data_IF_248841937911
#
_entry.id   IF_248841937911
#
_cell.length_a   1.000
_cell.length_b   1.000
_cell.length_c   1.000
_cell.angle_alpha   90.00
_cell.angle_beta   90.00
_cell.angle_gamma   90.00
#
_symmetry.space_group_name_H-M   'P 1'
#
loop_
_entity.id
_entity.type
_entity.pdbx_description
1 polymer ?
#
# COMPACT_ATOMS: atom_id res chain seq x y z
N UNK A 1 15.41 -28.65 -10.58
CA UNK A 1 15.18 -27.08 -10.99
C UNK A 1 14.28 -26.18 -10.27
N UNK A 2 14.69 -25.56 -9.16
CA UNK A 2 13.57 -24.57 -8.37
C UNK A 2 13.93 -23.22 -9.24
N UNK A 3 12.58 -23.19 -9.12
CA UNK A 3 12.51 -21.55 -10.30
C UNK A 3 12.95 -20.19 -8.74
N UNK A 4 13.69 -19.24 -9.62
CA UNK A 4 13.94 -18.51 -8.83
C UNK A 4 13.20 -17.56 -8.19
N UNK A 5 13.21 -17.31 -6.76
CA UNK A 5 11.61 -16.61 -6.10
C UNK A 5 11.36 -15.80 -6.79
N UNK A 6 12.39 -14.56 -7.26
CA UNK A 6 11.79 -13.53 -8.68
C UNK A 6 10.67 -13.96 -9.47
N UNK A 7 10.90 -14.93 -10.14
CA UNK A 7 10.21 -15.76 -11.48
C UNK A 7 8.79 -15.96 -10.53
N UNK A 8 8.64 -16.19 -9.06
CA UNK A 8 7.40 -16.49 -8.54
C UNK A 8 6.74 -15.50 -8.12
N UNK A 9 7.11 -14.57 -7.74
CA UNK A 9 6.41 -13.26 -7.33
C UNK A 9 5.88 -12.49 -8.37
N UNK A 10 6.50 -12.12 -9.26
CA UNK A 10 6.33 -11.40 -10.58
C UNK A 10 4.75 -12.37 -11.17
N UNK A 11 4.85 -13.56 -11.39
CA UNK A 11 3.92 -14.16 -11.83
C UNK A 11 2.61 -13.84 -10.18
N UNK A 12 2.82 -14.32 -9.15
CA UNK A 12 1.96 -13.45 -8.16
C UNK A 12 1.32 -12.00 -8.95
N UNK A 13 2.15 -11.21 -9.03
CA UNK A 13 1.54 -9.64 -9.09
C UNK A 13 0.85 -9.77 -10.66
N UNK A 14 0.39 -10.67 -11.00
CA UNK A 14 0.14 -10.94 -12.49
C UNK A 14 -0.95 -11.82 -11.93
N UNK A 15 -1.42 -12.44 -11.08
CA UNK A 15 -2.70 -13.37 -10.94
C UNK A 15 -3.63 -12.81 -9.94
N UNK A 16 -4.89 -12.53 -11.50
CA UNK A 16 -6.26 -12.01 -11.13
C UNK A 16 -7.12 -13.12 -10.36
N UNK A 17 -6.49 -13.90 -9.83
CA UNK A 17 -7.23 -14.38 -8.59
C UNK A 17 -6.96 -14.27 -7.18
N UNK A 18 -6.05 -13.52 -6.70
CA UNK A 18 -5.75 -12.77 -5.36
C UNK A 18 -6.51 -10.58 -5.53
N UNK A 19 -6.02 -10.34 -6.34
CA UNK A 19 -6.25 -8.88 -6.71
C UNK A 19 -7.80 -9.04 -7.67
N UNK A 20 -8.60 -8.12 -7.40
CA UNK A 20 -10.00 -8.07 -8.21
C UNK A 20 -10.15 -8.36 -9.60
N UNK A 21 -10.84 -8.76 -9.96
CA UNK A 21 -10.26 -9.25 -11.54
C UNK A 21 -11.58 -7.97 -12.42
N UNK A 22 -11.18 -7.08 -13.07
CA UNK A 22 -11.72 -6.14 -13.69
C UNK A 22 -11.40 -6.77 -14.95
N UNK A 23 -13.49 -7.29 -15.36
CA UNK A 23 -13.76 -8.26 -16.38
C UNK A 23 -13.58 -6.88 -17.58
N UNK A 24 -12.65 -7.23 -18.44
CA UNK A 24 -12.91 -6.96 -20.10
C UNK A 24 -13.85 -6.01 -20.06
N UNK A 25 -13.79 -4.85 -20.00
CA UNK A 25 -14.71 -3.65 -20.15
C UNK A 25 -15.66 -3.25 -20.58
N UNK A 26 -17.19 -3.38 -20.25
CA UNK A 26 -18.09 -2.79 -20.85
C UNK A 26 -17.29 -1.32 -21.08
N UNK A 27 -17.43 -0.56 -22.31
CA UNK A 27 -17.46 0.54 -22.63
C UNK A 27 -17.95 2.01 -21.67
N UNK A 28 -17.59 2.70 -20.82
CA UNK A 28 -18.21 3.94 -20.24
C UNK A 28 -19.00 4.63 -21.49
N UNK A 29 -20.38 4.80 -21.29
CA UNK A 29 -20.96 5.03 -22.19
C UNK A 29 -20.37 6.74 -22.56
N UNK A 30 -19.65 7.22 -23.83
CA UNK A 30 -19.07 8.79 -23.25
C UNK A 30 -20.26 9.97 -23.89
N UNK A 31 -20.72 10.07 -22.43
CA UNK A 31 -21.54 11.68 -22.13
C UNK A 31 -20.65 12.26 -22.83
N UNK A 32 -21.22 13.75 -23.83
CA UNK A 32 -20.56 14.80 -24.23
C UNK A 32 -19.73 15.65 -23.15
N UNK A 33 -18.38 16.04 -23.29
CA UNK A 33 -17.52 16.80 -22.08
C UNK A 33 -18.27 17.69 -21.79
N UNK A 34 -18.71 17.77 -20.29
CA UNK A 34 -19.24 19.09 -19.84
C UNK A 34 -17.84 20.32 -20.05
N UNK A 35 -17.99 21.19 -20.78
CA UNK A 35 -17.15 22.58 -20.81
C UNK A 35 -15.85 22.77 -20.97
N UNK A 36 -15.25 21.43 -21.38
CA UNK A 36 -14.04 21.29 -21.38
C UNK A 36 -12.72 20.99 -20.57
N UNK A 37 -14.02 20.84 -19.14
CA UNK A 37 -13.13 21.34 -17.90
C UNK A 37 -12.96 19.48 -17.03
N UNK A 38 -12.07 19.17 -17.27
CA UNK A 38 -11.35 17.81 -16.44
C UNK A 38 -11.99 17.82 -15.23
N UNK A 39 -12.25 19.17 -14.50
CA UNK A 39 -12.90 19.04 -13.45
C UNK A 39 -14.14 19.02 -13.22
N UNK A 40 -14.28 19.61 -14.19
CA UNK A 40 -16.37 18.89 -15.08
C UNK A 40 -16.86 18.29 -14.83
N UNK A 41 -16.00 17.28 -15.80
CA UNK A 41 -16.02 15.16 -16.37
C UNK A 41 -16.11 14.98 -14.64
N UNK A 42 -14.83 14.83 -13.83
CA UNK A 42 -14.61 14.18 -12.77
C UNK A 42 -15.94 15.21 -11.62
N UNK A 43 -16.30 16.23 -11.19
CA UNK A 43 -17.33 16.45 -10.61
C UNK A 43 -18.93 15.63 -11.37
N UNK A 44 -19.21 16.07 -12.40
CA UNK A 44 -20.38 15.43 -12.79
C UNK A 44 -20.40 13.79 -13.08
N UNK A 45 -19.01 12.95 -12.66
CA UNK A 45 -19.14 11.73 -12.90
C UNK A 45 -19.22 11.55 -11.36
N UNK A 46 -18.46 12.00 -10.65
CA UNK A 46 -18.42 11.59 -9.16
C UNK A 46 -20.03 12.16 -8.33
N UNK A 47 -20.64 13.09 -8.45
CA UNK A 47 -21.77 13.79 -8.64
C UNK A 47 -23.19 12.71 -9.07
N UNK A 48 -23.02 12.21 -10.16
CA UNK A 48 -24.34 11.26 -11.06
C UNK A 48 -23.68 10.15 -10.09
N UNK A 49 -22.39 9.56 -10.23
CA UNK A 49 -22.13 8.60 -8.85
C UNK A 49 -22.44 8.22 -7.62
N UNK A 50 -21.62 9.44 -7.19
CA UNK A 50 -21.64 8.91 -5.45
C UNK A 50 -22.65 10.51 -5.01
N UNK A 51 -23.77 10.91 -5.87
CA UNK A 51 -24.80 11.52 -4.84
C UNK A 51 -24.80 12.20 -3.29
N UNK A 52 -24.20 13.04 -3.42
CA UNK A 52 -24.35 14.05 -2.60
C UNK A 52 -24.46 13.95 -0.56
N UNK A 53 -24.22 12.73 -0.57
CA UNK A 53 -24.18 12.18 0.91
C UNK A 53 -23.71 10.64 0.78
N UNK A 54 -22.79 10.71 1.42
CA UNK A 54 -21.83 9.24 1.58
C UNK A 54 -22.57 7.91 2.84
N UNK A 55 -23.17 7.53 2.23
CA UNK A 55 -23.24 6.00 2.85
C UNK A 55 -22.48 4.76 2.62
N UNK A 56 -21.54 4.70 2.78
CA UNK A 56 -20.17 3.63 2.39
C UNK A 56 -20.92 2.87 1.29
N UNK A 57 -22.54 2.25 0.96
CA UNK A 57 -23.09 1.85 0.20
C UNK A 57 -23.30 2.34 -1.47
N UNK A 58 -22.86 3.51 -1.40
CA UNK A 58 -22.86 4.11 -2.84
C UNK A 58 -21.47 3.85 -3.43
N UNK A 59 -20.49 3.12 -2.75
CA UNK A 59 -19.22 2.81 -3.45
C UNK A 59 -19.32 1.35 -4.20
N UNK A 60 -19.58 0.55 -3.03
CA UNK A 60 -19.89 -0.66 -2.83
C UNK A 60 -20.40 -1.49 -3.97
N UNK A 61 -21.32 -1.04 -4.33
CA UNK A 61 -22.06 -1.77 -6.37
C UNK A 61 -20.88 -1.39 -7.25
N UNK A 62 -20.07 -0.36 -7.44
CA UNK A 62 -19.41 0.09 -8.23
C UNK A 62 -18.17 -0.82 -8.43
N UNK A 63 -17.61 -1.54 -7.29
CA UNK A 63 -16.45 -2.66 -7.18
C UNK A 63 -16.36 -3.59 -8.40
N UNK A 64 -15.47 -4.19 -8.96
CA UNK A 64 -15.11 -5.35 -9.91
C UNK A 64 -15.27 -6.85 -8.36
N UNK A 65 -15.86 -7.37 -9.52
CA UNK A 65 -15.84 -8.44 -8.56
C UNK A 65 -14.48 -8.86 -7.80
N UNK A 66 -14.50 -8.83 -6.35
CA UNK A 66 -13.66 -8.21 -5.71
C UNK A 66 -13.61 -10.62 -5.41
N UNK A 67 -12.25 -10.60 -5.19
CA UNK A 67 -11.87 -11.56 -4.38
C UNK A 67 -12.56 -12.00 -3.23
N UNK A 68 -12.44 -13.01 -1.99
CA UNK A 68 -13.02 -13.19 -0.52
C UNK A 68 -11.77 -11.98 -0.18
N UNK A 69 -10.88 -12.41 -0.46
CA UNK A 69 -9.79 -11.64 0.65
C UNK A 69 -9.98 -9.93 0.28
N UNK A 70 -10.09 -9.72 -0.28
CA UNK A 70 -10.44 -8.05 -1.28
C UNK A 70 -11.55 -7.64 -0.45
N UNK A 71 -12.85 -8.53 0.13
CA UNK A 71 -13.92 -7.73 0.31
C UNK A 71 -13.96 -8.30 1.25
N UNK A 72 -13.20 -9.10 2.31
CA UNK A 72 -12.72 -8.76 3.42
C UNK A 72 -12.69 -7.59 3.95
N UNK A 73 -11.28 -7.39 3.76
CA UNK A 73 -10.19 -6.01 4.31
C UNK A 73 -10.63 -4.85 3.70
N UNK A 74 -11.65 -5.10 2.27
CA UNK A 74 -12.69 -3.91 1.93
C UNK A 74 -14.01 -3.51 3.28
N UNK A 75 -14.21 -4.66 3.72
CA UNK A 75 -15.79 -4.27 4.38
C UNK A 75 -15.27 -3.94 5.82
N UNK A 76 -14.02 -4.78 6.42
CA UNK A 76 -12.95 -4.10 7.59
C UNK A 76 -12.50 -3.09 7.80
N UNK A 77 -11.49 -2.69 7.05
CA UNK A 77 -10.85 -1.41 6.89
C UNK A 77 -11.42 -0.04 5.69
N UNK A 78 -11.98 -0.48 4.84
CA UNK A 78 -12.45 0.76 3.85
C UNK A 78 -13.76 1.80 4.51
N UNK A 79 -14.12 1.05 5.03
CA UNK A 79 -15.50 2.10 6.13
C UNK A 79 -14.48 2.95 7.21
N UNK A 80 -13.56 2.13 7.87
CA UNK A 80 -12.80 3.12 8.59
C UNK A 80 -12.08 4.14 8.10
N UNK A 81 -11.26 4.04 7.10
CA UNK A 81 -10.48 4.84 6.20
C UNK A 81 -11.82 6.21 5.03
N UNK A 82 -12.46 5.68 4.96
CA UNK A 82 -13.54 6.76 4.18
C UNK A 82 -13.98 7.47 5.30
N UNK A 83 -13.99 6.93 6.36
CA UNK A 83 -14.70 7.75 8.03
C UNK A 83 -13.63 9.03 8.41
N UNK A 84 -12.02 8.54 7.98
CA UNK A 84 -10.96 8.99 8.64
C UNK A 84 -10.70 10.19 8.10
N UNK A 85 -11.01 9.77 6.39
CA UNK A 85 -10.84 10.78 5.17
C UNK A 85 -11.67 11.96 5.12
N UNK A 86 -13.30 11.48 5.38
CA UNK A 86 -14.25 12.54 5.51
C UNK A 86 -14.18 13.42 6.73
N UNK A 87 -13.62 12.74 8.27
CA UNK A 87 -13.29 13.14 9.41
C UNK A 87 -12.04 14.66 9.13
N UNK A 88 -11.37 14.21 8.40
CA UNK A 88 -9.80 15.00 7.81
C UNK A 88 -10.25 16.16 7.17
N UNK A 89 -11.06 15.85 6.44
CA UNK A 89 -11.79 17.08 5.93
C UNK A 89 -10.75 17.31 4.23
N UNK A 90 -10.50 16.06 3.76
CA UNK A 90 -9.99 16.02 2.62
C UNK A 90 -10.88 16.32 1.48
N UNK A 91 -10.81 17.04 0.32
CA UNK A 91 -11.38 17.11 -0.42
C UNK A 91 -12.13 15.98 -1.51
N UNK A 92 -13.59 16.23 -1.56
CA UNK A 92 -14.39 14.96 -2.02
C UNK A 92 -13.07 14.10 -3.38
N UNK A 93 -12.84 15.15 -4.06
CA UNK A 93 -12.02 14.04 -5.34
C UNK A 93 -10.85 13.57 -4.47
N UNK A 94 -10.35 13.88 -3.18
CA UNK A 94 -9.23 13.02 -2.68
C UNK A 94 -9.48 11.98 -1.93
N UNK A 95 -10.84 11.79 -0.87
CA UNK A 95 -11.35 10.74 -0.80
C UNK A 95 -11.62 9.73 -1.42
N UNK A 96 -12.09 9.95 -2.74
CA UNK A 96 -12.49 9.04 -3.72
C UNK A 96 -11.34 8.76 -4.18
N UNK A 97 -10.09 9.35 -4.71
CA UNK A 97 -8.96 8.58 -5.34
C UNK A 97 -8.22 7.86 -4.56
N UNK A 98 -8.35 7.93 -3.14
CA UNK A 98 -7.62 7.30 -1.67
C UNK A 98 -8.25 6.18 -1.51
N UNK A 99 -10.25 6.35 -1.90
CA UNK A 99 -10.79 4.84 -1.22
C UNK A 99 -10.87 3.84 -3.55
N UNK A 100 -10.66 4.49 -4.18
CA UNK A 100 -10.77 4.19 -5.80
C UNK A 100 -9.37 4.53 -6.46
N UNK A 101 -8.53 3.71 -6.59
CA UNK A 101 -7.50 4.50 -7.70
C UNK A 101 -8.22 4.17 -9.22
N UNK A 102 -7.49 5.39 -9.97
CA UNK A 102 -7.64 4.92 -11.25
C UNK A 102 -6.21 4.55 -11.88
N UNK A 103 -6.62 3.36 -12.67
CA UNK A 103 -5.39 2.82 -13.38
C UNK A 103 -5.64 3.82 -14.70
N UNK A 104 -4.31 4.43 -15.44
CA UNK A 104 -4.69 4.68 -17.07
C UNK A 104 -3.98 3.62 -17.62
N UNK A 105 -4.75 2.82 -18.33
CA UNK A 105 -4.19 2.58 -19.47
C UNK A 105 -3.02 3.05 -20.55
N UNK A 106 -1.50 2.29 -20.77
CA UNK A 106 -0.99 3.28 -22.11
C UNK A 106 -1.77 3.63 -23.41
N UNK A 107 -0.81 4.20 -23.84
CA UNK A 107 -2.14 5.56 -24.92
C UNK A 107 -2.57 4.55 -25.34
N UNK A 108 -2.46 3.30 -26.10
CA UNK A 108 -3.13 2.61 -27.31
C UNK A 108 -4.59 2.17 -26.79
N UNK A 109 -5.07 2.44 -25.91
CA UNK A 109 -6.41 2.12 -25.94
C UNK A 109 -6.83 2.88 -24.30
N UNK A 110 -7.58 4.18 -24.35
CA UNK A 110 -7.83 4.81 -23.93
C UNK A 110 -9.14 4.04 -22.60
N UNK A 111 -9.03 3.16 -22.02
CA UNK A 111 -10.13 2.65 -21.10
C UNK A 111 -9.38 3.48 -19.38
N UNK A 112 -10.19 4.16 -18.92
CA UNK A 112 -9.70 4.33 -17.33
C UNK A 112 -10.60 3.24 -16.41
N UNK A 113 -9.58 2.48 -16.39
CA UNK A 113 -10.28 1.41 -15.01
C UNK A 113 -9.76 2.43 -13.81
N UNK A 114 -11.24 1.90 -12.89
CA UNK A 114 -10.83 2.31 -11.44
C UNK A 114 -10.66 0.98 -10.69
N UNK A 115 -9.58 1.02 -10.08
CA UNK A 115 -9.23 -0.22 -9.49
C UNK A 115 -8.90 -0.14 -8.05
N UNK A 116 -9.86 -0.66 -7.25
CA UNK A 116 -9.81 0.15 -5.88
C UNK A 116 -8.29 -0.25 -4.99
N UNK A 117 -7.91 0.89 -4.22
CA UNK A 117 -6.74 1.04 -3.32
C UNK A 117 -6.59 -0.58 -3.00
N UNK A 118 -7.91 -0.80 -1.93
CA UNK A 118 -8.20 -2.48 -1.55
C UNK A 118 -8.26 -3.44 -2.29
N UNK A 119 -8.64 -3.31 -3.74
CA UNK A 119 -8.36 -4.45 -4.42
C UNK A 119 -7.00 -5.09 -4.73
N UNK A 120 -6.03 -3.44 -4.82
CA UNK A 120 -4.70 -4.09 -5.19
C UNK A 120 -4.13 -4.80 -4.05
N UNK A 121 -4.51 -3.85 -2.84
CA UNK A 121 -3.07 -4.16 -1.63
C UNK A 121 -3.84 -5.31 -0.57
N UNK A 122 -5.46 -5.51 -0.99
CA UNK A 122 -5.97 -6.55 -0.16
C UNK A 122 -5.41 -8.33 -0.76
N UNK A 123 -4.93 -7.94 -1.57
CA UNK A 123 -4.33 -9.28 -2.12
C UNK A 123 -2.80 -9.75 -1.80
N UNK A 124 -2.34 -8.57 -1.06
CA UNK A 124 -1.04 -8.58 -0.16
C UNK A 124 -0.99 -8.25 1.33
N UNK A 125 -2.61 -8.22 1.66
CA UNK A 125 -2.67 -8.27 2.99
C UNK A 125 -3.12 -10.00 3.79
N UNK A 126 -2.28 -10.61 2.50
CA UNK A 126 -2.38 -11.96 3.43
C UNK A 126 -3.47 -12.82 3.83
N UNK A 127 -3.62 -14.12 3.88
CA UNK A 127 -5.03 -15.00 4.37
C UNK A 127 -5.74 -14.01 5.13
N UNK A 128 -7.27 -14.04 5.10
CA UNK A 128 -7.99 -13.75 6.35
C UNK A 128 -7.95 -14.26 7.32
N UNK A 129 -7.82 -15.68 6.92
CA UNK A 129 -6.97 -16.41 8.38
C UNK A 129 -5.89 -16.47 9.43
N UNK A 130 -4.85 -15.29 8.89
CA UNK A 130 -3.54 -14.99 9.30
C UNK A 130 -4.01 -14.12 10.96
N UNK A 131 -4.76 -14.15 11.20
CA UNK A 131 -5.67 -13.25 12.41
C UNK A 131 -5.41 -14.11 13.03
N UNK A 132 -5.32 -15.50 13.07
CA UNK A 132 -5.65 -16.57 14.08
C UNK A 132 -4.56 -17.74 13.75
N UNK A 133 -2.90 -17.58 13.28
CA UNK A 133 -2.02 -17.85 13.24
C UNK A 133 -0.89 -17.94 14.18
N UNK A 134 -0.64 -18.04 15.34
CA UNK A 134 -0.07 -17.96 16.18
C UNK A 134 2.02 -17.76 15.91
N UNK A 135 2.45 -17.47 15.01
CA UNK A 135 4.09 -17.04 15.35
C UNK A 135 4.45 -16.46 14.06
N UNK A 136 2.98 -16.02 13.10
CA UNK A 136 3.13 -14.78 11.92
C UNK A 136 2.55 -13.55 12.06
N UNK A 137 2.07 -13.15 13.21
CA UNK A 137 1.30 -12.24 13.61
C UNK A 137 2.60 -10.80 13.14
N UNK A 138 1.94 -10.04 12.95
CA UNK A 138 2.57 -8.58 12.56
C UNK A 138 2.79 -7.91 13.67
N UNK A 139 4.03 -7.19 13.42
CA UNK A 139 4.00 -5.95 14.42
C UNK A 139 4.00 -5.01 14.30
N UNK A 140 2.77 -4.78 13.25
CA UNK A 140 2.61 -3.52 13.19
C UNK A 140 1.27 -2.85 14.06
N UNK A 141 0.78 -3.72 14.83
CA UNK A 141 -0.01 -3.35 15.69
C UNK A 141 -0.15 -4.37 17.06
N UNK A 142 -0.72 -4.01 18.30
CA UNK A 142 -0.43 -4.86 19.23
C UNK A 142 -1.53 -6.18 19.57
N UNK A 143 -2.36 -6.13 18.73
CA UNK A 143 -3.54 -7.20 18.45
C UNK A 143 -2.82 -7.53 17.29
N UNK A 144 -1.73 -8.00 16.52
CA UNK A 144 -0.65 -8.27 15.72
C UNK A 144 -1.79 -8.52 14.18
N UNK A 145 -2.89 -7.08 13.94
CA UNK A 145 -3.16 -7.16 12.73
C UNK A 145 -1.90 -6.78 11.92
N UNK A 146 -2.13 -6.82 10.70
CA UNK A 146 -1.26 -6.30 9.79
C UNK A 146 -1.73 -4.65 8.91
N UNK A 147 -2.90 -3.94 9.54
CA UNK A 147 -2.67 -2.94 9.02
C UNK A 147 -2.89 -2.09 10.51
N UNK A 148 -2.15 -0.84 10.21
CA UNK A 148 -3.12 0.02 11.30
C UNK A 148 -2.84 1.64 10.34
N UNK A 149 -4.17 2.24 10.57
CA UNK A 149 -4.16 3.48 10.52
C UNK A 149 -3.85 4.52 11.52
N UNK A 150 -3.42 6.03 10.74
CA UNK A 150 -2.88 6.72 12.00
C UNK A 150 -3.10 8.00 11.81
N UNK A 151 -3.05 9.12 12.21
CA UNK A 151 -3.32 10.56 11.89
C UNK A 151 -2.22 11.41 12.55
N UNK A 152 -1.96 12.39 11.37
CA UNK A 152 -0.91 13.34 11.51
C UNK A 152 -1.53 14.58 11.84
N UNK A 153 -1.63 14.90 12.96
CA UNK A 153 -2.37 16.24 13.38
C UNK A 153 -1.50 17.64 13.70
N UNK A 154 -1.72 18.76 12.90
CA UNK A 154 -0.38 19.31 12.62
C UNK A 154 -0.54 20.14 14.13
N UNK A 155 0.12 21.05 15.17
CA UNK A 155 -0.18 21.52 16.13
C UNK A 155 -0.32 22.67 15.82
N UNK A 156 -0.88 23.89 15.09
CA UNK A 156 -1.35 24.74 14.53
C UNK A 156 -2.40 24.65 13.67
N UNK A 157 -2.94 23.57 13.56
CA UNK A 157 -3.97 23.41 12.46
C UNK A 157 -5.53 23.65 12.90
N UNK A 158 -6.13 24.84 12.76
CA UNK A 158 -7.87 24.77 13.13
C UNK A 158 -8.71 23.56 12.66
N UNK A 159 -9.47 23.54 13.08
CA UNK A 159 -10.21 22.44 13.22
C UNK A 159 -11.53 22.35 12.19
N UNK A 160 -11.60 23.41 12.10
CA UNK A 160 -12.27 24.64 10.92
C UNK A 160 -11.82 24.35 9.54
N UNK A 161 -10.68 24.13 9.62
CA UNK A 161 -9.81 24.66 7.86
C UNK A 161 -9.98 23.04 7.18
N UNK A 162 -9.65 23.06 6.10
CA UNK A 162 -9.93 22.38 4.87
C UNK A 162 -8.80 21.09 5.37
N UNK A 163 -8.58 19.56 5.25
CA UNK A 163 -7.30 19.01 5.34
C UNK A 163 -6.18 19.14 6.54
N UNK A 164 -7.15 19.29 7.87
CA UNK A 164 -6.98 19.56 9.17
C UNK A 164 -5.93 18.51 9.48
N UNK A 165 -5.63 17.26 9.41
CA UNK A 165 -5.17 16.50 9.98
C UNK A 165 -4.39 15.84 8.19
N UNK A 166 -3.65 14.75 8.47
CA UNK A 166 -3.27 13.98 7.50
C UNK A 166 -3.26 12.65 7.87
N UNK A 167 -3.77 11.64 6.99
CA UNK A 167 -4.15 10.40 7.21
C UNK A 167 -3.47 9.45 6.51
N UNK A 168 -2.30 8.72 7.44
CA UNK A 168 -1.88 7.49 6.60
C UNK A 168 -2.44 6.38 7.03
N UNK A 169 -1.97 5.27 6.36
CA UNK A 169 -1.71 3.59 6.68
C UNK A 169 -0.52 3.17 6.38
N UNK A 170 -0.41 2.16 7.01
CA UNK A 170 1.05 0.93 7.44
C UNK A 170 0.46 -0.02 6.91
N UNK A 171 1.32 -0.92 6.41
CA UNK A 171 0.80 -2.39 6.47
C UNK A 171 2.50 -3.00 6.57
N UNK A 172 1.81 -4.54 6.74
CA UNK A 172 2.81 -5.63 6.88
C UNK A 172 2.65 -6.39 5.14
N UNK A 173 3.36 -6.61 4.10
CA UNK A 173 2.85 -7.20 3.55
C UNK A 173 3.04 -9.01 3.51
N UNK A 174 2.18 -9.71 3.51
CA UNK A 174 1.92 -10.97 3.31
C UNK A 174 1.20 -11.52 1.98
N UNK A 175 1.74 -12.86 1.80
CA UNK A 175 1.17 -14.02 0.02
C UNK A 175 -0.17 -13.99 1.13
N UNK A 176 -1.06 -13.85 -0.37
CA UNK A 176 -2.30 -14.46 -0.14
C UNK A 176 -2.91 -15.57 0.53
N UNK A 177 -1.57 -16.56 0.03
CA UNK A 177 -2.10 -17.65 0.25
C UNK A 177 -1.56 -18.82 1.05
N UNK A 178 -0.38 -18.42 1.14
CA UNK A 178 0.76 -19.22 2.20
C UNK A 178 0.85 -18.39 3.63
N UNK A 179 0.18 -17.11 3.34
CA UNK A 179 0.49 -16.13 4.58
C UNK A 179 1.60 -15.79 5.35
N UNK A 180 2.68 -16.33 4.39
CA UNK A 180 4.18 -15.53 5.19
C UNK A 180 4.17 -14.49 4.61
N UNK A 181 5.32 -13.75 4.89
CA UNK A 181 5.74 -12.49 4.86
C UNK A 181 6.27 -11.92 3.17
N UNK A 182 6.22 -11.14 2.96
CA UNK A 182 6.42 -10.71 1.38
C UNK A 182 7.97 -9.32 1.75
N UNK A 183 9.04 -9.68 0.91
CA UNK A 183 9.94 -8.82 1.05
C UNK A 183 9.60 -7.47 0.77
N UNK A 184 10.02 -6.36 1.77
CA UNK A 184 9.16 -4.94 1.59
C UNK A 184 9.67 -4.52 0.41
N UNK A 185 11.05 -4.52 -0.21
CA UNK A 185 11.67 -3.61 -1.11
C UNK A 185 11.48 -4.55 -2.43
N UNK A 186 10.51 -5.47 -2.41
CA UNK A 186 9.98 -6.07 -3.72
C UNK A 186 8.34 -5.91 -3.65
N UNK A 187 7.36 -5.44 -2.84
CA UNK A 187 6.31 -4.66 -2.44
C UNK A 187 6.67 -3.37 -3.16
N UNK A 188 7.37 -2.66 -2.39
CA UNK A 188 7.65 -1.45 -2.96
C UNK A 188 7.87 -1.47 -4.35
N UNK A 189 8.95 -2.45 -4.77
CA UNK A 189 9.14 -2.30 -6.50
C UNK A 189 8.02 -2.18 -7.31
N UNK A 190 7.12 -2.93 -6.80
CA UNK A 190 6.29 -3.25 -7.68
C UNK A 190 4.84 -2.22 -7.29
N UNK A 191 4.71 -1.20 -6.41
CA UNK A 191 4.13 -0.70 -5.67
C UNK A 191 4.35 0.92 -6.78
N UNK A 192 6.11 0.82 -7.23
CA UNK A 192 6.74 1.93 -8.09
C UNK A 192 6.31 1.58 -9.80
N UNK A 193 6.43 0.03 -9.88
CA UNK A 193 5.99 0.25 -11.79
C UNK A 193 4.98 0.78 -11.98
N UNK A 194 4.45 0.46 -12.78
CA UNK A 194 3.61 0.60 -14.00
C UNK A 194 2.60 -0.08 -13.86
N UNK A 195 2.76 -1.41 -14.14
CA UNK A 195 1.24 -2.81 -13.25
C UNK A 195 0.75 -2.25 -11.81
N UNK A 196 1.97 -2.12 -10.86
CA UNK A 196 1.45 -2.03 -9.33
C UNK A 196 1.27 -0.86 -8.79
N UNK A 197 1.33 0.40 -9.12
CA UNK A 197 1.39 2.00 -8.85
C UNK A 197 -0.42 1.66 -8.97
N UNK A 198 -0.88 2.33 -7.85
CA UNK A 198 -1.92 2.79 -7.61
C UNK A 198 -2.72 4.40 -8.06
N UNK A 199 -1.86 4.61 -9.08
CA UNK A 199 -2.26 5.38 -10.40
C UNK A 199 -2.03 7.22 -9.30
N UNK A 200 -1.57 7.36 -7.81
CA UNK A 200 -1.31 8.18 -7.44
C UNK A 200 -0.06 8.67 -6.55
N UNK A 201 0.85 7.61 -6.63
CA UNK A 201 2.14 7.00 -6.18
C UNK A 201 2.92 8.36 -6.56
N UNK A 202 3.53 9.18 -5.89
CA UNK A 202 4.57 10.21 -6.83
C UNK A 202 6.13 9.62 -6.64
N UNK A 203 6.15 9.62 -7.59
CA UNK A 203 7.33 9.36 -8.66
C UNK A 203 8.70 10.01 -8.92
N UNK A 204 9.40 11.20 -8.56
CA UNK A 204 10.15 11.67 -8.48
C UNK A 204 11.60 11.07 -8.61
N UNK A 205 12.23 11.44 -10.09
CA UNK A 205 13.45 10.78 -10.61
C UNK A 205 14.29 10.81 -8.81
N UNK A 206 14.83 9.42 -8.54
CA UNK A 206 15.67 9.18 -7.45
C UNK A 206 14.96 8.33 -6.28
N UNK A 207 13.58 8.83 -6.06
CA UNK A 207 12.76 8.81 -5.11
C UNK A 207 12.31 7.56 -4.67
N UNK A 208 13.03 6.41 -4.93
CA UNK A 208 12.80 4.96 -4.42
C UNK A 208 14.72 4.59 -4.18
N UNK A 209 15.56 5.38 -4.99
CA UNK A 209 16.83 4.93 -4.52
C UNK A 209 17.52 4.46 -3.00
N UNK A 210 17.03 5.45 -2.25
CA UNK A 210 17.49 5.30 -0.93
C UNK A 210 16.52 4.11 -0.18
N UNK A 211 15.82 3.63 -0.89
CA UNK A 211 15.12 1.80 -0.40
C UNK A 211 16.26 1.39 -0.23
N UNK A 212 17.11 1.18 -1.93
CA UNK A 212 17.78 0.09 -1.67
C UNK A 212 19.83 0.00 -1.24
N UNK A 213 19.56 1.89 -0.87
CA UNK A 213 20.88 2.00 0.26
C UNK A 213 20.59 1.42 1.19
N UNK A 214 19.59 1.69 1.64
CA UNK A 214 18.92 1.19 3.29
C UNK A 214 19.32 -0.14 3.35
N UNK A 215 18.33 -0.92 2.03
CA UNK A 215 18.52 -2.24 2.68
C UNK A 215 20.02 -2.73 2.17
N UNK A 216 20.74 -2.43 1.38
CA UNK A 216 21.80 -2.77 1.63
C UNK A 216 22.91 -2.45 2.66
N UNK A 217 22.23 -1.53 3.34
CA UNK A 217 23.17 -0.91 4.62
C UNK A 217 22.82 -1.91 5.64
N UNK A 218 21.34 -2.11 5.91
CA UNK A 218 20.80 -2.76 7.07
C UNK A 218 21.29 -4.28 6.75
N UNK A 219 21.42 -5.15 5.48
CA UNK A 219 21.57 -6.34 4.86
C UNK A 219 22.59 -6.36 3.83
N UNK A 220 23.94 -6.35 4.64
CA UNK A 220 24.43 -6.28 3.14
C UNK A 220 24.97 -7.67 3.22
N UNK A 221 24.73 -8.50 2.90
CA UNK A 221 24.46 -9.58 2.59
C UNK A 221 23.61 -10.55 1.60
N UNK A 222 22.28 -9.82 1.44
CA UNK A 222 21.25 -9.95 0.42
C UNK A 222 21.10 -9.96 -0.85
N UNK A 223 21.15 -11.07 -1.14
CA UNK A 223 21.26 -11.30 -2.81
C UNK A 223 20.52 -10.26 -3.63
N UNK A 224 18.95 -9.95 -3.22
CA UNK A 224 18.62 -9.36 -3.67
C UNK A 224 17.45 -8.56 -2.83
N UNK A 225 16.82 -6.97 -3.02
CA UNK A 225 16.14 -6.47 -1.71
C UNK A 225 14.49 -7.37 -2.29
N UNK A 226 14.49 -8.45 -3.21
CA UNK A 226 13.23 -9.11 -3.17
C UNK A 226 13.07 -10.74 -2.66
N UNK A 227 14.02 -10.58 -1.76
CA UNK A 227 14.57 -11.85 -1.04
C UNK A 227 14.46 -11.15 0.57
N UNK A 228 13.51 -12.14 1.08
CA UNK A 228 12.92 -12.32 2.50
C UNK A 228 14.45 -12.36 3.22
N UNK A 229 14.38 -11.35 4.37
CA UNK A 229 15.37 -11.44 5.86
C UNK A 229 14.83 -12.11 6.20
N UNK A 230 14.91 -13.18 6.93
CA UNK A 230 14.42 -14.23 7.93
C UNK A 230 14.45 -13.14 9.45
N UNK A 231 13.39 -13.03 10.48
CA UNK A 231 13.16 -12.33 11.47
C UNK A 231 13.29 -10.72 11.01
N UNK A 232 13.67 -10.15 9.68
CA UNK A 232 13.28 -8.87 9.77
C UNK A 232 11.74 -8.53 9.52
N UNK A 233 11.05 -7.45 9.93
CA UNK A 233 9.73 -6.57 9.72
C UNK A 233 9.79 -5.55 8.98
N UNK A 234 9.22 -5.62 7.87
CA UNK A 234 9.03 -4.78 6.51
C UNK A 234 7.26 -4.08 6.69
N UNK A 235 7.53 -2.93 6.87
CA UNK A 235 6.09 -2.61 6.91
C UNK A 235 6.69 -1.30 5.73
N UNK A 236 5.16 -0.78 5.00
CA UNK A 236 5.37 0.31 4.18
C UNK A 236 4.26 0.99 4.58
N UNK A 237 4.19 2.25 4.86
CA UNK A 237 3.57 3.19 4.94
C UNK A 237 3.13 4.05 4.11
N UNK A 238 1.85 4.77 3.65
CA UNK A 238 1.34 5.30 2.62
C UNK A 238 0.52 6.64 2.93
N UNK A 239 1.95 7.91 3.22
CA UNK A 239 0.72 8.88 3.82
C UNK A 239 0.69 9.44 2.39
N UNK A 240 -0.98 10.14 2.76
CA UNK A 240 -2.01 10.16 1.61
C UNK A 240 -2.80 11.73 1.76
N UNK A 241 -2.03 12.44 0.68
CA UNK A 241 -1.89 14.33 0.75
C UNK A 241 -3.35 14.31 0.10
N UNK A 242 -4.04 15.18 0.64
CA UNK A 242 -5.51 15.71 0.25
C UNK A 242 -5.39 16.46 -1.05
N UNK A 243 -4.50 16.31 -1.85
CA UNK A 243 -4.63 16.31 -3.23
C UNK A 243 -4.77 15.01 -4.31
N UNK A 244 -4.76 14.03 -2.88
CA UNK A 244 -5.03 12.64 -3.78
C UNK A 244 -3.33 12.31 -4.23
N UNK A 245 -2.45 12.28 -4.07
CA UNK A 245 -1.34 11.77 -3.85
C UNK A 245 -1.27 11.20 -2.96
N UNK A 246 -0.24 10.05 -2.78
CA UNK A 246 0.70 9.05 -2.03
C UNK A 246 1.82 9.09 -2.29
N UNK A 247 2.43 9.46 -0.67
CA UNK A 247 3.75 8.91 -0.71
C UNK A 247 4.35 7.92 0.29
N UNK A 248 5.32 6.93 -0.31
CA UNK A 248 5.43 5.71 0.61
C UNK A 248 6.57 5.94 1.05
N UNK A 249 6.35 5.65 2.27
CA UNK A 249 7.51 5.14 3.54
C UNK A 249 7.62 3.83 3.42
N UNK A 250 9.08 3.40 4.03
CA UNK A 250 9.24 2.09 4.53
C UNK A 250 10.13 2.18 5.73
N UNK A 251 9.67 1.16 6.38
CA UNK A 251 10.44 0.61 8.08
C UNK A 251 10.54 -0.44 7.86
N UNK A 252 11.84 -0.80 7.88
CA UNK A 252 12.85 -1.86 8.35
C UNK A 252 12.86 -1.99 9.85
N UNK A 253 13.07 -3.04 10.31
CA UNK A 253 13.37 -3.95 11.74
C UNK A 253 13.61 -5.09 11.58
N UNK A 254 15.20 -4.53 11.79
CA UNK A 254 16.39 -5.89 11.42
C UNK A 254 15.74 -6.87 12.41
N UNK A 255 16.22 -8.01 12.47
CA UNK A 255 16.54 -9.39 13.11
C UNK A 255 17.02 -8.76 14.69
N UNK A 256 16.38 -9.28 16.14
CA UNK A 256 16.69 -9.25 17.32
C UNK A 256 18.04 -9.75 17.31
N UNK A 257 19.16 -9.26 17.31
CA UNK A 257 20.43 -9.83 17.93
C UNK A 257 20.19 -11.16 18.85
N UNK A 258 20.80 -12.22 18.07
CA UNK A 258 21.10 -13.56 18.97
C UNK A 258 21.18 -13.40 20.68
N UNK A 259 20.08 -13.50 21.61
CA UNK A 259 20.54 -13.61 23.16
C UNK A 259 21.50 -13.88 23.33
N UNK A 260 22.10 -12.74 24.48
CA UNK A 260 23.81 -13.56 24.84
C UNK A 260 23.90 -14.92 24.79
N UNK A 261 22.85 -15.42 26.04
CA UNK A 261 22.86 -17.05 26.23
C UNK A 261 22.39 -18.51 25.07
N UNK A 262 22.49 -17.68 23.95
CA UNK A 262 22.16 -18.60 22.66
C UNK A 262 23.24 -18.12 21.63
N UNK A 263 23.56 -17.11 21.54
CA UNK A 263 24.85 -17.05 20.91
C UNK A 263 25.80 -17.94 21.12
N UNK A 264 26.13 -18.70 19.98
CA UNK A 264 27.07 -19.88 19.90
C UNK A 264 28.28 -19.04 20.14
N UNK A 265 28.89 -20.12 21.48
CA UNK A 265 30.11 -18.69 22.01
C UNK A 265 31.16 -18.50 21.04
N UNK A 266 31.54 -18.79 19.87
CA UNK A 266 32.28 -18.85 19.19
C UNK A 266 32.08 -17.95 17.97
N UNK A 267 30.75 -16.98 17.80
CA UNK A 267 30.07 -15.97 17.08
C UNK A 267 29.53 -14.83 17.56
N UNK A 268 30.32 -14.57 18.58
CA UNK A 268 30.08 -12.98 19.29
C UNK A 268 30.37 -12.11 17.85
N UNK A 269 29.78 -12.11 17.31
CA UNK A 269 29.29 -11.22 16.43
C UNK A 269 29.73 -9.69 17.27
N UNK A 270 30.39 -9.10 17.10
CA UNK A 270 30.76 -7.57 17.28
C UNK A 270 30.03 -6.72 16.96
N UNK A 271 28.69 -6.69 16.76
CA UNK A 271 27.84 -5.20 15.99
C UNK A 271 28.16 -4.29 16.70
N UNK A 272 29.75 -3.61 16.24
CA UNK A 272 30.21 -2.21 16.70
C UNK A 272 29.33 -1.64 15.92
N UNK A 273 28.25 -0.89 16.17
CA UNK A 273 27.44 0.14 15.86
C UNK A 273 28.42 1.13 15.67
N UNK A 274 29.75 1.58 16.19
CA UNK A 274 30.36 2.70 16.66
C UNK A 274 31.68 2.91 15.74
N UNK A 275 32.22 2.12 14.63
CA UNK A 275 33.90 2.43 14.34
C UNK A 275 33.99 2.80 13.05
N UNK A 276 33.02 2.99 12.45
CA UNK A 276 33.19 4.03 10.90
C UNK A 276 32.23 5.15 10.41
N UNK A 277 31.22 5.82 11.89
CA UNK A 277 30.87 7.10 11.33
C UNK A 277 32.23 8.00 11.08
N UNK A 278 32.71 8.15 10.18
CA UNK A 278 32.89 9.47 9.54
C UNK A 278 32.03 9.95 9.34
N UNK A 279 31.80 11.83 10.06
CA UNK A 279 31.26 12.69 9.71
C UNK A 279 30.87 13.12 8.09
N UNK A 280 29.86 12.69 7.88
CA UNK A 280 29.15 13.27 6.33
C UNK A 280 29.53 14.92 6.44
N UNK A 281 30.77 14.65 5.23
CA UNK A 281 31.30 16.15 5.04
C UNK A 281 30.01 16.95 3.87
#
# INVERSE_FOLDING_TARGET
>A
MSLSPVSELSKFWQDGHYFAQVPTSIPLQRKPPSDGSIVGDVIAMTTDLLGGSYKLGTVTPMLPVLSMQSDFFWKRVGRSLASQLSTAKYPIRSQTSHLVVRVFDPPARATSQYIHLWARLGGTMGATSIASRAGEQSECTSDGSNVEYSWAIPRNTDLTEDSNRRIRFTIVAFHPEFGHRIAGGAVLNYLYSYEGSLGSIKKEPGSKDWKDILEKWMFPDIASTEELVEDATYMIAFDMEPSGAITLKSYNIPPHPPLPELAPKNEVATYRVTDNIEPFK
#
